data_IF_240883108918
#
_entry.id   IF_240883108918
#
_cell.length_a   1.000
_cell.length_b   1.000
_cell.length_c   1.000
_cell.angle_alpha   90.00
_cell.angle_beta   90.00
_cell.angle_gamma   90.00
#
_symmetry.space_group_name_H-M   'P 1'
#
loop_
_entity.id
_entity.type
_entity.pdbx_description
1 polymer ?
#
# COMPACT_ATOMS: atom_id res chain seq x y z
N UNK A 1 -22.31 15.98 8.40
CA UNK A 1 -20.91 16.44 9.09
C UNK A 1 -20.54 14.83 8.60
N UNK A 2 -19.96 14.90 7.66
CA UNK A 2 -18.49 13.56 7.20
C UNK A 2 -17.58 14.20 6.77
N UNK A 3 -16.57 15.25 7.36
CA UNK A 3 -15.55 15.97 6.95
C UNK A 3 -14.11 16.01 7.80
N UNK A 4 -14.20 15.14 8.88
CA UNK A 4 -12.72 15.46 9.81
C UNK A 4 -12.04 13.78 9.15
N UNK A 5 -12.56 12.64 8.49
CA UNK A 5 -11.72 11.72 8.28
C UNK A 5 -11.11 10.97 7.21
N UNK A 6 -11.16 12.14 6.02
CA UNK A 6 -10.51 12.26 4.93
C UNK A 6 -9.15 12.30 4.07
N UNK A 7 -8.14 12.89 5.48
CA UNK A 7 -7.23 13.63 5.09
C UNK A 7 -6.03 12.22 5.94
N UNK A 8 -6.56 11.53 7.02
CA UNK A 8 -5.26 10.98 7.52
C UNK A 8 -4.61 9.64 6.94
N UNK A 9 -5.61 9.37 5.81
CA UNK A 9 -5.36 8.32 4.67
C UNK A 9 -4.14 9.14 4.21
N UNK A 10 -3.82 9.80 3.33
CA UNK A 10 -3.20 10.55 2.33
C UNK A 10 -1.98 11.07 3.47
N UNK A 11 -1.85 11.37 4.82
CA UNK A 11 -1.17 11.79 5.57
C UNK A 11 0.09 10.43 5.82
N UNK A 12 -0.47 9.47 6.32
CA UNK A 12 -0.15 8.34 6.95
C UNK A 12 0.56 7.54 5.89
N UNK A 13 0.08 7.51 4.31
CA UNK A 13 0.91 6.86 3.52
C UNK A 13 1.63 8.06 2.80
N UNK A 14 1.86 9.13 2.98
CA UNK A 14 3.25 10.52 3.03
C UNK A 14 3.96 9.77 3.81
N UNK A 15 4.19 9.99 5.14
CA UNK A 15 4.71 9.91 5.71
C UNK A 15 5.73 8.14 5.58
N UNK A 16 4.59 7.10 5.51
CA UNK A 16 5.47 6.18 5.75
C UNK A 16 6.17 6.21 3.87
N UNK A 17 5.88 6.10 2.65
CA UNK A 17 6.50 6.33 1.82
C UNK A 17 7.86 7.40 1.73
N UNK A 18 7.80 8.65 2.06
CA UNK A 18 8.57 9.39 2.24
C UNK A 18 10.24 8.61 3.37
N UNK A 19 9.29 8.04 4.24
CA UNK A 19 10.42 7.20 5.06
C UNK A 19 11.02 6.32 4.33
N UNK A 20 10.40 5.31 3.36
CA UNK A 20 10.64 4.11 2.78
C UNK A 20 11.95 4.72 1.73
N UNK A 21 11.34 6.10 1.01
CA UNK A 21 12.24 6.48 -0.10
C UNK A 21 13.58 7.22 0.33
N UNK A 22 12.81 7.62 1.87
CA UNK A 22 14.96 7.90 2.63
C UNK A 22 16.00 6.61 3.02
N UNK A 23 14.96 5.95 2.85
CA UNK A 23 15.72 4.68 3.82
C UNK A 23 16.00 3.49 2.51
N UNK A 24 15.43 3.98 1.04
CA UNK A 24 16.12 3.06 0.21
C UNK A 24 18.03 2.96 -0.38
N UNK A 25 18.29 2.00 -0.31
CA UNK A 25 19.84 1.35 -0.09
C UNK A 25 20.15 1.09 -1.57
N UNK A 26 19.21 0.75 -2.35
CA UNK A 26 19.58 0.14 -3.78
C UNK A 26 19.54 -1.74 -3.76
N UNK A 27 19.75 -2.56 -2.78
CA UNK A 27 20.10 -3.79 -2.36
C UNK A 27 19.20 -4.59 -1.19
N UNK A 28 18.35 -3.49 -0.38
CA UNK A 28 18.41 -3.74 0.82
C UNK A 28 16.42 -4.29 0.96
N UNK A 29 16.22 -5.03 1.97
CA UNK A 29 14.71 -4.96 1.84
C UNK A 29 13.72 -4.25 1.33
N UNK A 30 14.12 -2.54 2.08
CA UNK A 30 13.44 -1.44 1.80
C UNK A 30 13.18 -1.30 0.41
N UNK A 31 14.60 -1.43 -0.22
CA UNK A 31 14.75 -0.99 -1.66
C UNK A 31 13.83 -2.24 -2.78
N UNK A 32 13.63 -2.89 -2.16
CA UNK A 32 13.17 -4.04 -2.94
C UNK A 32 11.79 -4.12 -2.49
N UNK A 33 11.13 -3.20 -1.39
CA UNK A 33 9.64 -3.09 -1.43
C UNK A 33 9.56 -2.29 -1.75
N UNK A 34 10.20 -0.87 -1.86
CA UNK A 34 10.01 0.18 -3.08
C UNK A 34 10.11 -0.58 -4.39
N UNK A 35 10.53 -0.57 -5.14
CA UNK A 35 10.70 -1.29 -6.57
C UNK A 35 9.02 -2.12 -6.14
N UNK A 36 8.48 -3.07 -5.45
CA UNK A 36 7.54 -3.68 -5.22
C UNK A 36 6.58 -2.83 -5.84
N UNK A 37 6.36 -2.13 -5.11
CA UNK A 37 5.43 -0.64 -4.96
C UNK A 37 5.04 -0.05 -5.90
N UNK A 38 6.64 0.68 -7.00
CA UNK A 38 6.55 1.19 -8.27
C UNK A 38 5.90 0.32 -9.43
N UNK A 39 6.09 -0.91 -9.36
CA UNK A 39 5.86 -2.00 -10.05
C UNK A 39 4.42 -1.85 -10.24
N UNK A 40 3.93 -2.31 -9.13
CA UNK A 40 2.60 -2.38 -8.79
C UNK A 40 1.67 -1.36 -8.45
N UNK A 41 2.10 -0.33 -8.36
CA UNK A 41 1.22 0.74 -8.48
C UNK A 41 1.49 1.56 -10.07
N UNK A 42 2.57 1.17 -10.88
CA UNK A 42 2.62 1.79 -11.98
C UNK A 42 3.34 3.36 -11.58
N UNK A 43 3.65 3.64 -10.94
CA UNK A 43 4.17 4.94 -10.74
C UNK A 43 5.84 4.75 -10.15
N UNK A 44 6.01 6.36 -10.01
CA UNK A 44 7.66 6.41 -9.81
C UNK A 44 7.80 7.90 -8.87
N UNK A 45 8.50 7.45 -7.76
CA UNK A 45 8.31 8.40 -6.90
C UNK A 45 7.97 8.89 -5.79
N UNK A 46 8.20 9.70 -4.64
CA UNK A 46 6.42 10.10 -3.95
C UNK A 46 5.66 10.69 -4.75
N UNK A 47 6.14 12.23 -5.48
CA UNK A 47 4.83 13.00 -5.95
C UNK A 47 5.52 12.77 -7.73
N UNK A 48 6.61 12.43 -8.03
CA UNK A 48 6.70 12.32 -9.45
C UNK A 48 8.85 11.77 -9.16
N UNK A 49 8.99 11.57 -11.11
CA UNK A 49 9.80 10.72 -10.89
C UNK A 49 10.92 12.06 -10.69
N UNK A 50 11.23 13.12 -10.28
CA UNK A 50 11.95 14.04 -9.80
C UNK A 50 12.74 13.99 -8.59
N UNK A 51 11.51 13.09 -7.80
CA UNK A 51 12.03 13.19 -6.43
C UNK A 51 13.25 12.50 -6.38
N UNK A 52 13.72 11.39 -7.57
CA UNK A 52 15.23 10.73 -7.31
C UNK A 52 15.91 11.42 -7.66
N UNK A 53 15.92 12.76 -7.93
CA UNK A 53 17.21 13.43 -8.37
C UNK A 53 17.43 14.59 -7.46
N UNK A 54 16.46 15.35 -6.73
CA UNK A 54 15.78 16.15 -5.81
C UNK A 54 16.10 15.69 -3.95
N UNK A 55 15.07 14.41 -4.07
CA UNK A 55 15.17 14.29 -2.59
C UNK A 55 16.17 12.70 -2.44
N UNK A 56 16.43 12.22 -3.45
CA UNK A 56 16.88 10.72 -3.07
C UNK A 56 18.73 11.06 -3.53
N UNK A 57 19.53 11.93 -2.70
CA UNK A 57 20.91 11.96 -2.40
C UNK A 57 21.73 10.40 -2.43
N UNK A 58 21.20 9.24 -1.82
CA UNK A 58 21.71 8.27 -1.67
C UNK A 58 21.35 7.31 -3.26
N UNK A 59 20.28 7.42 -3.84
CA UNK A 59 20.06 6.96 -5.20
C UNK A 59 21.32 7.27 -6.64
N UNK A 60 21.50 8.48 -6.30
CA UNK A 60 22.60 8.92 -6.60
C UNK A 60 24.02 8.40 -6.52
N UNK A 61 24.03 8.57 -5.19
CA UNK A 61 25.64 7.87 -4.84
C UNK A 61 25.41 6.21 -5.36
N UNK A 62 24.14 5.82 -5.11
CA UNK A 62 23.98 4.17 -6.00
C UNK A 62 24.37 4.16 -7.44
N UNK A 63 24.18 5.11 -8.22
CA UNK A 63 23.94 5.38 -9.51
C UNK A 63 25.22 5.70 -9.82
N UNK A 64 26.14 6.10 -9.09
CA UNK A 64 27.35 7.03 -9.45
C UNK A 64 28.39 5.48 -9.10
N UNK A 65 27.74 4.55 -8.43
CA UNK A 65 28.36 3.03 -8.06
C UNK A 65 28.22 2.10 -9.63
N UNK A 66 27.41 2.63 -9.95
CA UNK A 66 26.68 1.89 -11.75
C UNK A 66 28.06 1.51 -12.54
N UNK A 67 28.33 0.63 -12.95
CA UNK A 67 29.42 0.37 -14.04
C UNK A 67 28.73 0.65 -15.50
N UNK A 68 28.00 1.97 -15.54
CA UNK A 68 27.11 2.17 -16.89
C UNK A 68 27.54 3.37 -17.28
N UNK A 69 27.20 3.87 -18.58
CA UNK A 69 27.56 4.95 -18.49
C UNK A 69 26.12 5.94 -18.44
N UNK A 70 25.85 6.69 -17.90
CA UNK A 70 24.88 6.98 -17.88
C UNK A 70 24.80 8.63 -18.69
N UNK A 71 23.38 8.21 -19.22
CA UNK A 71 22.92 9.05 -20.48
C UNK A 71 21.41 9.59 -20.75
N UNK A 72 20.93 9.23 -19.40
CA UNK A 72 19.62 10.10 -19.07
C UNK A 72 19.52 11.21 -18.35
N UNK A 73 18.84 12.07 -19.14
CA UNK A 73 18.32 13.38 -18.71
C UNK A 73 17.68 13.24 -16.77
N UNK A 74 16.99 12.10 -16.84
CA UNK A 74 16.15 12.11 -15.57
C UNK A 74 16.39 10.55 -15.10
N UNK A 75 17.42 10.56 -14.14
CA UNK A 75 17.88 9.45 -13.04
C UNK A 75 16.78 8.72 -12.14
N UNK A 76 16.61 7.85 -12.49
CA UNK A 76 15.70 6.38 -11.29
C UNK A 76 15.96 5.34 -11.39
N UNK A 77 15.51 4.36 -10.17
CA UNK A 77 15.41 2.90 -10.25
C UNK A 77 14.77 2.46 -11.47
N UNK A 78 15.25 1.16 -11.93
CA UNK A 78 14.78 0.76 -13.09
C UNK A 78 12.71 0.30 -12.64
N UNK A 79 12.48 0.04 -10.78
CA UNK A 79 11.21 -0.43 -11.18
C UNK A 79 10.44 0.63 -11.83
N UNK A 80 11.04 1.78 -11.84
CA UNK A 80 9.93 3.26 -12.57
C UNK A 80 10.22 3.02 -13.92
N UNK A 81 10.58 2.31 -14.70
CA UNK A 81 10.33 2.13 -16.07
C UNK A 81 9.31 1.30 -16.38
N UNK A 82 8.52 2.38 -17.70
CA UNK A 82 7.32 1.47 -17.71
C UNK A 82 8.02 0.08 -18.55
N UNK A 83 6.62 -0.83 -19.05
CA UNK A 83 6.40 -2.24 -18.95
C UNK A 83 7.09 -2.27 -20.58
N UNK A 84 7.00 -1.58 -21.51
CA UNK A 84 7.71 -1.47 -22.78
C UNK A 84 9.19 -1.09 -22.82
N UNK A 85 9.37 -0.36 -21.88
CA UNK A 85 11.53 -0.39 -21.54
C UNK A 85 12.16 -0.95 -20.23
N UNK A 86 11.43 -1.88 -19.90
CA UNK A 86 12.08 -2.31 -18.68
C UNK A 86 13.24 -2.96 -19.49
N UNK A 87 14.06 -2.46 -19.34
CA UNK A 87 15.65 -3.52 -19.79
C UNK A 87 16.18 -2.91 -18.40
N UNK A 88 17.57 -3.63 -18.41
CA UNK A 88 18.74 -3.06 -17.08
C UNK A 88 18.87 -2.39 -17.31
N UNK A 89 18.76 -1.03 -16.06
CA UNK A 89 19.38 0.19 -16.38
C UNK A 89 18.57 1.11 -17.12
N UNK A 90 17.47 0.72 -17.56
CA UNK A 90 16.67 1.77 -18.32
C UNK A 90 16.92 3.38 -17.63
N UNK A 91 16.18 3.51 -16.22
CA UNK A 91 16.26 4.60 -15.64
C UNK A 91 17.81 5.63 -15.56
N UNK A 92 18.99 5.04 -16.16
CA UNK A 92 20.05 5.27 -15.90
C UNK A 92 20.57 5.50 -17.87
N UNK A 93 19.72 4.98 -18.64
CA UNK A 93 20.30 4.89 -20.18
C UNK A 93 19.10 5.91 -21.08
N UNK A 94 17.71 5.57 -20.64
CA UNK A 94 17.08 6.01 -21.63
C UNK A 94 15.50 6.13 -21.26
N UNK A 95 14.71 7.56 -21.01
CA UNK A 95 13.61 8.27 -19.90
C UNK A 95 12.34 7.45 -20.60
N UNK A 96 11.67 6.53 -20.21
CA UNK A 96 10.48 5.78 -20.07
C UNK A 96 9.62 5.88 -18.73
N UNK A 97 9.39 6.74 -18.14
CA UNK A 97 9.34 6.32 -16.84
C UNK A 97 7.25 6.31 -16.54
N UNK A 98 7.18 6.11 -15.13
CA UNK A 98 5.97 6.33 -15.16
C UNK A 98 5.21 8.12 -15.28
N UNK A 99 4.09 8.40 -15.77
CA UNK A 99 3.88 10.18 -15.48
C UNK A 99 3.54 10.48 -13.93
N UNK A 100 3.29 9.45 -13.00
CA UNK A 100 2.08 10.09 -11.57
C UNK A 100 3.16 9.39 -10.63
N UNK A 101 3.33 10.37 -9.25
CA UNK A 101 3.76 9.52 -8.25
C UNK A 101 3.17 8.46 -7.54
N UNK A 102 3.73 7.52 -6.62
CA UNK A 102 3.49 6.57 -5.72
C UNK A 102 2.27 7.40 -4.73
N UNK A 103 2.43 8.27 -4.04
CA UNK A 103 1.58 8.78 -3.41
C UNK A 103 0.37 8.96 -3.69
N UNK A 104 0.28 9.38 -5.26
CA UNK A 104 -1.26 9.31 -5.65
C UNK A 104 -1.72 7.81 -6.31
N UNK A 105 -1.03 7.05 -6.57
CA UNK A 105 -1.50 5.69 -6.67
C UNK A 105 -1.90 4.45 -5.96
N UNK A 106 -1.12 5.09 -4.58
CA UNK A 106 -1.32 4.44 -3.49
C UNK A 106 -2.80 4.80 -2.30
N UNK A 107 -2.74 6.27 -2.84
CA UNK A 107 -4.30 6.93 -1.96
C UNK A 107 -5.19 6.61 -2.79
N UNK A 108 -5.35 6.52 -4.32
CA UNK A 108 -6.20 6.59 -5.20
C UNK A 108 -7.01 4.91 -5.18
N UNK A 109 -5.95 3.94 -4.89
CA UNK A 109 -6.10 2.81 -4.47
C UNK A 109 -6.94 1.96 -3.08
N UNK A 110 -6.18 3.16 -2.26
CA UNK A 110 -6.84 2.89 -1.13
C UNK A 110 -7.89 3.47 -0.96
N UNK A 111 -8.12 4.28 -1.41
CA UNK A 111 -9.99 4.89 -1.48
C UNK A 111 -10.95 3.92 -2.27
N UNK A 112 -10.60 3.29 -3.48
CA UNK A 112 -11.11 2.58 -3.77
C UNK A 112 -11.41 0.78 -2.95
N UNK A 113 -10.33 0.74 -2.47
CA UNK A 113 -10.34 -0.91 -1.52
C UNK A 113 -11.08 -0.49 -0.46
N UNK A 114 -10.89 0.88 0.17
CA UNK A 114 -11.73 1.16 1.21
C UNK A 114 -13.55 1.17 0.90
N UNK A 115 -13.84 1.48 -0.19
CA UNK A 115 -15.11 1.51 -0.19
C UNK A 115 -15.50 -0.40 -0.54
N UNK A 116 -14.75 -1.21 -1.14
CA UNK A 116 -15.16 -1.98 -1.58
C UNK A 116 -15.02 -3.26 0.27
N UNK A 117 -13.97 -2.72 0.93
CA UNK A 117 -13.75 -3.55 2.84
C UNK A 117 -14.93 -3.44 3.38
N UNK A 118 -15.37 -1.90 3.46
CA UNK A 118 -16.67 -1.12 3.68
C UNK A 118 -17.58 -2.36 2.96
N UNK A 119 -17.80 -2.39 2.11
CA UNK A 119 -19.34 -3.63 1.77
C UNK A 119 -18.89 -4.77 2.64
N UNK A 120 -18.09 -5.63 2.79
CA UNK A 120 -17.82 -7.18 3.00
C UNK A 120 -18.10 -6.99 4.95
N UNK A 121 -17.47 -6.15 5.33
CA UNK A 121 -17.78 -5.22 6.81
C UNK A 121 -18.99 -5.74 7.03
N UNK A 122 -19.78 -4.49 6.14
CA UNK A 122 -21.10 -4.27 6.52
C UNK A 122 -22.02 -5.89 6.20
N UNK A 123 -21.72 -6.67 5.63
CA UNK A 123 -22.27 -8.35 5.75
C UNK A 123 -21.58 -8.62 6.44
N UNK A 124 -20.38 -8.96 6.86
CA UNK A 124 -20.05 -9.52 8.30
C UNK A 124 -20.86 -9.16 9.61
N UNK A 125 -20.89 -7.77 9.64
CA UNK A 125 -21.35 -7.11 10.44
C UNK A 125 -23.14 -7.90 10.66
N UNK A 126 -24.03 -7.48 9.82
CA UNK A 126 -25.06 -8.32 9.28
C UNK A 126 -25.00 -9.80 9.87
N UNK A 127 -24.47 -10.09 9.74
CA UNK A 127 -24.61 -12.04 9.43
C UNK A 127 -24.04 -12.13 11.45
N UNK A 128 -23.08 -11.58 11.75
CA UNK A 128 -23.18 -11.19 13.43
C UNK A 128 -24.37 -10.83 14.08
N UNK A 129 -24.95 -9.75 13.72
CA UNK A 129 -26.41 -9.10 14.60
C UNK A 129 -27.48 -10.41 14.45
N UNK A 130 -27.21 -11.03 13.47
CA UNK A 130 -28.19 -11.95 12.79
C UNK A 130 -27.98 -13.16 13.98
N UNK A 131 -26.89 -13.81 14.38
CA UNK A 131 -26.47 -14.78 15.35
C UNK A 131 -26.71 -14.62 16.55
N UNK A 132 -26.32 -13.54 16.64
CA UNK A 132 -27.11 -12.84 18.72
C UNK A 132 -28.30 -13.04 18.42
N UNK A 133 -29.13 -12.09 17.88
CA UNK A 133 -30.58 -12.08 18.01
C UNK A 133 -31.08 -13.84 17.76
N UNK A 134 -30.59 -14.57 16.64
CA UNK A 134 -31.16 -15.52 16.98
C UNK A 134 -30.64 -16.65 18.23
N UNK A 135 -29.28 -16.37 19.26
CA UNK A 135 -28.69 -16.84 20.20
C UNK A 135 -30.00 -16.17 20.81
N UNK A 136 -30.54 -15.27 21.13
CA UNK A 136 -31.02 -15.13 22.11
C UNK A 136 -32.95 -15.33 21.90
N UNK A 137 -32.98 -15.16 20.93
CA UNK A 137 -34.44 -15.94 20.78
C UNK A 137 -35.14 -17.66 21.35
N UNK A 138 -33.86 -18.19 20.14
CA UNK A 138 -33.93 -19.52 20.86
C UNK A 138 -33.20 -20.21 21.53
N UNK A 139 -32.56 -19.79 22.03
CA UNK A 139 -31.34 -20.08 23.64
C UNK A 139 -31.95 -20.05 24.74
N UNK A 140 -32.82 -18.42 24.83
CA UNK A 140 -33.80 -18.65 25.90
C UNK A 140 -34.54 -19.56 25.84
N UNK A 141 -35.25 -19.99 25.22
CA UNK A 141 -36.28 -20.88 24.64
C UNK A 141 -36.01 -22.88 25.59
N UNK A 142 -34.48 -22.78 25.74
CA UNK A 142 -34.03 -24.23 25.88
C UNK A 142 -34.56 -24.36 27.53
N UNK A 143 -35.31 -25.29 28.24
CA UNK A 143 -36.00 -25.15 29.31
C UNK A 143 -34.43 -26.07 30.16
N UNK A 144 -34.53 -25.43 31.10
CA UNK A 144 -33.22 -25.64 32.22
C UNK A 144 -33.77 -26.98 32.80
N UNK A 145 -33.30 -28.17 32.13
CA UNK A 145 -33.00 -29.54 33.22
C UNK A 145 -32.82 -29.30 34.32
N UNK A 146 -33.54 -29.09 35.34
CA UNK A 146 -33.43 -28.93 36.24
C UNK A 146 -32.70 -30.50 36.71
N UNK A 147 -31.89 -30.67 37.74
CA UNK A 147 -31.04 -32.24 37.70
C UNK A 147 -32.36 -32.99 38.69
N UNK A 148 -32.90 -33.62 38.62
CA UNK A 148 -33.84 -34.26 39.55
C UNK A 148 -33.76 -34.74 40.83
N UNK A 149 -34.25 -34.28 41.56
CA UNK A 149 -34.15 -34.55 43.20
C UNK A 149 -33.78 -36.12 42.86
N UNK A 150 -32.98 -36.34 44.03
CA UNK A 150 -32.48 -37.41 44.09
C UNK A 150 -31.87 -37.55 45.68
N UNK A 151 -31.98 -38.34 46.44
CA UNK A 151 -32.53 -38.96 47.63
C UNK A 151 -33.61 -38.74 49.02
N UNK A 152 -34.43 -38.99 48.58
CA UNK A 152 -34.92 -40.10 49.71
C UNK A 152 -34.09 -40.11 51.18
#
# INVERSE_FOLDING_TARGET
>A
MLSTGKNWVPEAANSTLTQMFEDWDGDGPVSRSWDILQEGYLCCGIEDAYDWQNDSPQFLDYAAHQHVNITAELIYPDSCCEIGSRYKNCGLVENGNYEWGCLYGVTEYALYQALIAGGIICVISGMEFISITWTFVFGAAQPVETPYKLYQ
#
